data_IF_547821413393
#
_entry.id   IF_547821413393
#
_cell.length_a   1.000
_cell.length_b   1.000
_cell.length_c   1.000
_cell.angle_alpha   90.00
_cell.angle_beta   90.00
_cell.angle_gamma   90.00
#
_symmetry.space_group_name_H-M   'P 1'
#
loop_
_entity.id
_entity.type
_entity.pdbx_description
1 polymer ?
#
# COMPACT_ATOMS: atom_id res chain seq x y z
N UNK A 1 20.74 -2.06 20.00
CA UNK A 1 19.32 -3.02 19.29
C UNK A 1 18.76 -1.32 18.77
N UNK A 2 18.50 -1.80 17.19
CA UNK A 2 18.24 -1.20 16.14
C UNK A 2 16.69 -0.60 16.64
N UNK A 3 15.89 0.53 17.23
CA UNK A 3 14.73 0.96 17.73
C UNK A 3 14.02 1.32 16.20
N UNK A 4 13.99 -0.13 15.38
CA UNK A 4 13.11 0.17 13.74
C UNK A 4 11.38 0.72 14.52
N UNK A 5 11.48 1.61 14.76
CA UNK A 5 10.18 2.08 14.86
C UNK A 5 9.37 1.61 13.66
N UNK A 6 7.85 1.57 12.77
CA UNK A 6 7.50 1.66 12.09
C UNK A 6 6.02 3.03 12.48
N UNK A 7 5.72 3.54 11.47
CA UNK A 7 4.61 4.60 11.77
C UNK A 7 3.47 4.19 11.71
N UNK A 8 2.77 4.14 12.90
CA UNK A 8 1.80 3.75 13.19
C UNK A 8 0.42 4.15 12.13
N UNK A 9 0.15 4.99 11.77
CA UNK A 9 -1.12 5.23 10.62
C UNK A 9 -0.61 4.25 9.06
N UNK A 10 0.87 4.57 8.00
CA UNK A 10 0.93 3.40 7.36
C UNK A 10 1.05 2.18 7.80
N UNK A 11 1.57 1.90 8.39
CA UNK A 11 0.89 0.26 8.95
C UNK A 11 -0.46 -0.28 8.92
N UNK A 12 -0.83 0.44 10.17
CA UNK A 12 -2.40 0.12 10.44
C UNK A 12 -3.04 0.42 8.83
N UNK A 13 -2.72 1.18 7.94
CA UNK A 13 -3.49 1.08 6.65
C UNK A 13 -3.28 -0.45 6.32
N UNK A 14 -1.99 -0.33 5.98
CA UNK A 14 -1.08 -1.62 5.25
C UNK A 14 -2.04 -2.93 5.94
N UNK A 15 -1.96 -3.33 7.74
CA UNK A 15 -2.72 -4.05 7.82
C UNK A 15 -4.09 -4.57 7.79
N UNK A 16 -4.69 -3.53 8.00
CA UNK A 16 -6.24 -3.55 7.11
C UNK A 16 -6.38 -3.56 6.13
N UNK A 17 -5.23 -2.98 5.03
CA UNK A 17 -6.01 -3.64 3.55
C UNK A 17 -5.36 -5.39 3.95
N UNK A 18 -4.39 -5.79 4.36
CA UNK A 18 -4.33 -6.91 4.22
C UNK A 18 -5.36 -7.80 4.84
N UNK A 19 -5.78 -7.57 5.76
CA UNK A 19 -7.19 -8.50 6.46
C UNK A 19 -7.93 -8.54 5.78
N UNK A 20 -8.49 -7.43 5.32
CA UNK A 20 -9.57 -6.95 4.22
C UNK A 20 -9.22 -7.50 2.52
N UNK A 21 -8.12 -8.08 2.52
CA UNK A 21 -7.95 -8.78 0.78
C UNK A 21 -8.43 -10.04 1.39
N UNK A 22 -7.96 -10.66 2.06
CA UNK A 22 -8.14 -11.92 2.60
C UNK A 22 -9.70 -12.30 3.06
N UNK A 23 -10.26 -11.68 3.83
CA UNK A 23 -11.49 -11.33 4.23
C UNK A 23 -12.39 -11.15 2.83
N UNK A 24 -11.89 -10.30 1.81
CA UNK A 24 -12.76 -10.59 0.34
C UNK A 24 -12.64 -11.41 -0.55
N UNK A 25 -11.54 -12.21 -0.68
CA UNK A 25 -11.43 -13.22 -1.16
C UNK A 25 -12.34 -14.32 -0.28
N UNK A 26 -12.18 -14.85 0.59
CA UNK A 26 -12.60 -15.29 1.46
C UNK A 26 -14.40 -15.07 1.81
N UNK A 27 -14.97 -13.54 1.15
CA UNK A 27 -16.70 -13.63 1.00
C UNK A 27 -16.93 -13.93 -0.85
N UNK A 28 -15.12 -13.89 -1.56
CA UNK A 28 -15.77 -13.95 -2.85
C UNK A 28 -15.87 -15.60 -2.71
N UNK A 29 -15.30 -16.38 -2.15
CA UNK A 29 -15.22 -17.35 -2.16
C UNK A 29 -16.67 -18.26 -1.57
N UNK A 30 -17.30 -17.50 -0.89
CA UNK A 30 -18.72 -17.83 -0.06
C UNK A 30 -19.91 -17.23 -1.04
N UNK A 31 -19.68 -16.73 -2.05
CA UNK A 31 -20.16 -15.97 -3.15
C UNK A 31 -21.36 -14.54 -2.89
N UNK A 32 -20.65 -13.99 -2.03
CA UNK A 32 -21.35 -12.94 -0.78
C UNK A 32 -21.03 -11.75 -1.95
N UNK A 33 -21.38 -11.69 -3.28
CA UNK A 33 -21.31 -10.68 -4.27
C UNK A 33 -20.86 -9.11 -3.66
N UNK A 34 -22.43 -8.47 -3.07
CA UNK A 34 -22.22 -7.40 -2.68
C UNK A 34 -21.88 -6.96 -1.47
N UNK A 35 -21.23 -7.78 -0.51
CA UNK A 35 -20.18 -6.84 0.28
C UNK A 35 -18.97 -7.31 -0.27
N UNK A 36 -18.35 -8.46 -1.03
CA UNK A 36 -17.07 -8.38 -1.66
C UNK A 36 -16.63 -6.99 -2.28
N UNK A 37 -17.90 -6.54 -3.09
CA UNK A 37 -17.42 -5.51 -4.17
C UNK A 37 -17.73 -4.17 -3.15
N UNK A 38 -18.33 -4.42 -2.02
CA UNK A 38 -17.76 -3.01 -0.89
C UNK A 38 -16.15 -3.20 -0.48
N UNK A 39 -16.02 -4.19 -0.08
CA UNK A 39 -14.82 -4.45 0.54
C UNK A 39 -13.54 -4.04 -0.07
N UNK A 40 -13.79 -4.55 -1.37
CA UNK A 40 -12.79 -4.19 -2.80
C UNK A 40 -12.97 -2.60 -2.75
N UNK A 41 -14.11 -2.19 -3.17
CA UNK A 41 -13.67 -1.29 -3.23
C UNK A 41 -12.81 0.04 -2.03
N UNK A 42 -13.17 -0.27 -0.28
CA UNK A 42 -12.64 0.57 0.63
C UNK A 42 -11.03 0.09 0.62
N UNK A 43 -10.93 -0.84 0.23
CA UNK A 43 -9.08 -1.84 0.36
C UNK A 43 -8.63 -0.72 -0.91
N UNK A 44 -9.63 -0.54 -2.17
CA UNK A 44 -8.49 0.76 -3.23
C UNK A 44 -8.39 1.78 -3.00
N UNK A 45 -9.41 2.44 -1.98
CA UNK A 45 -9.04 3.59 -0.95
C UNK A 45 -8.06 3.73 0.24
N UNK A 46 -8.19 2.93 1.16
CA UNK A 46 -6.85 2.58 1.81
C UNK A 46 -5.55 2.40 1.30
N UNK A 47 -5.63 1.70 0.19
CA UNK A 47 -4.30 1.49 -0.58
C UNK A 47 -3.83 2.85 -1.29
N UNK A 48 -4.85 3.44 -1.95
CA UNK A 48 -4.49 4.96 -2.16
C UNK A 48 -4.17 6.18 -1.35
N UNK A 49 -4.89 5.74 -0.26
CA UNK A 49 -4.60 6.96 1.04
C UNK A 49 -3.28 6.45 1.40
N UNK A 50 -3.08 5.43 1.69
CA UNK A 50 -1.03 4.92 2.23
C UNK A 50 -0.44 5.35 1.16
N UNK A 51 -0.51 5.24 -0.15
CA UNK A 51 0.54 6.04 -1.09
C UNK A 51 0.42 7.44 -1.10
N UNK A 52 -0.64 7.93 -0.86
CA UNK A 52 -0.69 9.39 -0.81
C UNK A 52 0.13 10.05 0.29
N UNK A 53 -0.51 9.33 1.72
CA UNK A 53 0.33 9.57 2.70
C UNK A 53 1.77 9.64 2.50
N UNK A 54 2.40 8.56 2.25
CA UNK A 54 3.61 8.29 1.75
C UNK A 54 4.55 9.22 0.56
N UNK A 55 3.24 9.66 -0.55
CA UNK A 55 4.11 11.03 -1.31
C UNK A 55 4.10 12.00 -0.55
N UNK A 56 3.46 12.52 0.29
CA UNK A 56 3.58 13.80 1.17
C UNK A 56 4.22 13.76 1.85
N UNK A 57 5.08 12.18 2.65
CA UNK A 57 6.20 12.64 2.80
C UNK A 57 7.68 12.75 2.62
N UNK A 58 7.69 12.39 1.13
CA UNK A 58 8.34 12.97 0.14
C UNK A 58 8.28 13.88 -0.15
N UNK A 59 7.31 14.37 -0.20
CA UNK A 59 7.16 16.41 -0.20
C UNK A 59 7.52 16.85 0.15
N UNK A 60 7.47 16.44 1.77
CA UNK A 60 7.64 17.46 3.19
C UNK A 60 9.36 16.94 3.40
N UNK A 61 9.61 16.35 3.32
CA UNK A 61 11.63 15.64 3.04
C UNK A 61 11.37 15.11 4.68
N UNK A 62 10.45 14.35 4.79
CA UNK A 62 10.45 13.65 6.16
C UNK A 62 11.55 13.04 5.88
N UNK A 63 12.78 12.60 6.52
CA UNK A 63 13.77 12.18 6.76
C UNK A 63 13.61 11.15 7.85
N UNK A 64 12.96 11.59 8.62
CA UNK A 64 12.40 10.36 9.76
C UNK A 64 11.99 9.28 8.95
N UNK A 65 11.21 8.76 7.48
CA UNK A 65 11.53 8.02 7.29
C UNK A 65 12.35 7.21 6.45
N UNK A 66 13.03 5.94 6.58
CA UNK A 66 14.13 5.09 6.33
C UNK A 66 13.97 5.22 4.56
N UNK A 67 12.80 5.11 3.72
CA UNK A 67 12.63 5.41 2.63
C UNK A 67 12.97 6.71 2.14
N UNK A 68 12.12 8.00 2.71
CA UNK A 68 12.60 8.97 2.45
C UNK A 68 13.79 9.17 2.53
N UNK A 69 14.75 8.91 3.42
CA UNK A 69 16.23 9.04 3.19
C UNK A 69 17.10 8.58 2.71
N UNK A 70 16.65 7.51 1.98
CA UNK A 70 17.79 7.12 1.22
C UNK A 70 17.19 7.31 -0.21
N UNK A 71 15.99 8.03 -0.47
CA UNK A 71 15.31 8.25 -1.74
C UNK A 71 15.42 9.52 -2.46
N UNK A 72 14.96 10.24 -1.65
CA UNK A 72 14.78 12.03 -1.37
C UNK A 72 16.38 13.13 -0.82
N UNK A 73 16.13 14.21 -1.72
CA UNK A 73 17.02 15.18 -1.14
C UNK A 73 16.25 16.96 -1.34
N UNK A 74 16.81 17.58 0.02
CA UNK A 74 16.30 18.62 -0.58
C UNK A 74 16.21 19.62 -1.69
N UNK A 75 17.34 18.95 -2.08
CA UNK A 75 17.50 19.99 -3.18
C UNK A 75 17.01 19.30 -4.84
N UNK A 76 16.15 17.97 -4.65
CA UNK A 76 15.68 17.91 -5.74
C UNK A 76 14.24 18.58 -6.05
N UNK A 77 14.70 18.83 -7.55
CA UNK A 77 13.15 19.46 -7.67
C UNK A 77 11.57 18.46 -7.59
N UNK A 78 10.48 19.12 -7.06
CA UNK A 78 9.35 18.05 -6.74
C UNK A 78 8.63 17.14 -7.56
N UNK A 79 8.72 17.40 -9.14
CA UNK A 79 8.91 16.10 -9.92
C UNK A 79 9.48 14.57 -10.05
N UNK A 80 11.08 15.30 -9.51
CA UNK A 80 12.11 14.09 -9.05
C UNK A 80 11.82 13.55 -8.04
N UNK A 81 11.03 13.96 -6.64
CA UNK A 81 10.91 13.76 -5.47
C UNK A 81 9.51 12.49 -5.45
N UNK A 82 8.72 13.24 -6.64
CA UNK A 82 7.37 11.58 -6.92
C UNK A 82 7.35 10.87 -7.86
N UNK A 83 8.89 10.85 -8.85
CA UNK A 83 9.58 9.75 -9.50
C UNK A 83 9.83 9.17 -8.28
N UNK A 84 10.76 9.52 -7.23
CA UNK A 84 11.12 8.74 -6.53
C UNK A 84 10.77 7.49 -5.39
N UNK A 85 9.45 8.50 -5.15
CA UNK A 85 8.51 7.80 -4.62
C UNK A 85 7.99 6.21 -5.18
N UNK A 86 8.08 5.78 -6.78
CA UNK A 86 8.31 4.52 -7.13
C UNK A 86 9.27 4.16 -7.53
N UNK A 87 10.58 5.02 -7.35
CA UNK A 87 11.46 4.47 -7.88
C UNK A 87 12.32 3.28 -7.34
N UNK A 88 11.93 3.17 -6.19
CA UNK A 88 12.43 2.13 -5.24
C UNK A 88 12.21 1.10 -5.22
N UNK A 89 12.62 -0.34 -4.56
CA UNK A 89 12.03 -1.57 -4.23
C UNK A 89 10.81 -1.45 -3.37
N UNK A 90 10.56 -0.44 -2.71
CA UNK A 90 9.49 -0.59 -1.64
C UNK A 90 7.97 0.18 -2.61
N UNK A 91 8.15 0.76 -3.11
CA UNK A 91 7.62 2.11 -3.59
C UNK A 91 6.96 1.51 -4.92
N UNK A 92 7.54 0.35 -5.49
CA UNK A 92 7.38 -0.11 -6.89
C UNK A 92 6.02 -1.41 -6.22
N UNK A 93 6.32 -1.60 -5.37
CA UNK A 93 5.13 -2.85 -4.95
C UNK A 93 3.86 -2.22 -4.08
N UNK A 94 4.31 -0.73 -3.51
CA UNK A 94 2.93 -0.14 -3.49
C UNK A 94 2.27 0.00 -4.40
N UNK A 95 2.87 0.54 -5.38
CA UNK A 95 2.38 1.24 -6.61
C UNK A 95 1.47 0.21 -7.68
N UNK A 96 2.08 -1.07 -7.44
CA UNK A 96 1.84 -2.45 -7.58
C UNK A 96 0.16 -2.96 -7.24
N UNK A 97 0.24 -2.83 -5.85
CA UNK A 97 -1.07 -3.03 -4.65
C UNK A 97 -2.21 -2.20 -5.35
N UNK A 98 -1.92 -1.01 -5.34
CA UNK A 98 -2.90 -0.09 -5.96
C UNK A 98 -3.23 -0.29 -7.19
N UNK A 99 -2.48 -0.59 -7.92
CA UNK A 99 -2.78 -0.43 -9.81
C UNK A 99 -3.79 -2.32 -9.39
N UNK A 100 -3.41 -3.16 -8.69
CA UNK A 100 -4.01 -4.44 -8.48
C UNK A 100 -5.15 -3.88 -8.13
N UNK A 101 -5.71 -3.03 -7.14
CA UNK A 101 -6.87 -3.13 -6.22
C UNK A 101 -7.78 -2.49 -6.84
N UNK A 102 -7.32 -1.04 -7.85
CA UNK A 102 -8.12 -0.44 -8.64
C UNK A 102 -8.58 -1.09 -9.75
N UNK A 103 -7.47 -1.99 -10.62
CA UNK A 103 -8.18 -3.22 -11.77
C UNK A 103 -9.08 -3.59 -11.22
N UNK A 104 -8.96 -4.79 -9.89
CA UNK A 104 -10.36 -5.51 -9.46
C UNK A 104 -11.50 -4.10 -9.22
N UNK A 105 -11.58 -3.14 -8.63
CA UNK A 105 -12.82 -2.54 -8.89
C UNK A 105 -13.01 -2.27 -9.55
N UNK A 106 -12.62 -1.94 -10.88
CA UNK A 106 -12.79 -1.71 -12.25
C UNK A 106 -13.24 -2.83 -13.09
N UNK A 107 -13.06 -3.60 -12.48
CA UNK A 107 -13.62 -5.35 -13.48
C UNK A 107 -14.66 -5.78 -13.15
N UNK A 108 -15.28 -5.10 -11.56
CA UNK A 108 -16.35 -5.07 -10.49
C UNK A 108 -17.75 -4.50 -11.44
N UNK A 109 -16.92 -2.96 -12.27
CA UNK A 109 -17.92 -2.69 -12.66
C UNK A 109 -18.43 -2.93 -14.07
N UNK A 110 -17.72 -3.30 -14.78
CA UNK A 110 -17.53 -3.78 -16.27
C UNK A 110 -17.91 -5.43 -16.40
N UNK A 111 -17.91 -6.02 -15.54
CA UNK A 111 -18.15 -7.85 -15.70
C UNK A 111 -19.84 -7.66 -15.27
N UNK A 112 -20.62 -8.04 -16.15
CA UNK A 112 -21.78 -8.26 -15.36
C UNK A 112 -21.85 -9.86 -15.11
N UNK A 113 -20.98 -10.82 -15.44
CA UNK A 113 -21.47 -12.30 -15.37
C UNK A 113 -20.82 -11.95 -14.19
N UNK A 114 -21.89 -12.57 -13.03
CA UNK A 114 -21.87 -12.82 -11.50
C UNK A 114 -20.74 -14.01 -10.83
N UNK A 115 -20.96 -15.41 -11.81
CA UNK A 115 -19.72 -16.11 -11.72
C UNK A 115 -18.61 -15.60 -12.01
N UNK A 116 -17.99 -14.80 -13.56
CA UNK A 116 -17.01 -15.13 -13.60
C UNK A 116 -16.35 -13.95 -12.63
N UNK A 117 -17.03 -12.64 -12.26
CA UNK A 117 -16.79 -12.10 -11.52
C UNK A 117 -16.08 -12.18 -10.33
N UNK A 118 -16.95 -13.51 -9.40
CA UNK A 118 -16.35 -13.87 -8.52
C UNK A 118 -15.25 -14.63 -8.23
N UNK A 119 -14.83 -15.32 -9.47
CA UNK A 119 -13.84 -16.47 -10.00
C UNK A 119 -12.36 -15.29 -10.05
N UNK A 120 -12.54 -14.05 -10.90
CA UNK A 120 -11.93 -13.06 -10.77
C UNK A 120 -11.63 -12.67 -9.64
N UNK A 121 -12.43 -12.33 -8.73
CA UNK A 121 -12.23 -11.39 -7.51
C UNK A 121 -11.58 -12.17 -6.43
N UNK A 122 -11.79 -14.07 -6.34
CA UNK A 122 -10.91 -14.69 -5.55
C UNK A 122 -9.57 -14.93 -6.01
N UNK A 123 -9.18 -14.78 -7.26
CA UNK A 123 -7.57 -14.84 -7.41
C UNK A 123 -7.18 -13.71 -7.15
N UNK A 124 -7.62 -12.65 -7.91
CA UNK A 124 -7.01 -11.16 -7.76
C UNK A 124 -6.88 -10.88 -6.20
N UNK A 125 -7.60 -10.71 -5.32
CA UNK A 125 -7.58 -10.47 -4.01
C UNK A 125 -6.83 -11.43 -3.26
N UNK A 126 -6.50 -12.86 -3.42
CA UNK A 126 -5.70 -13.63 -3.08
C UNK A 126 -4.19 -13.15 -3.40
N UNK A 127 -3.60 -12.84 -5.13
CA UNK A 127 -2.63 -12.26 -5.29
C UNK A 127 -2.10 -11.07 -4.56
N UNK A 128 -3.30 -10.23 -4.31
CA UNK A 128 -3.15 -8.83 -3.91
C UNK A 128 -2.49 -9.16 -2.51
N UNK A 129 -3.36 -9.78 -1.19
CA UNK A 129 -2.99 -10.22 -0.63
C UNK A 129 -1.45 -11.08 -0.25
N UNK A 130 -0.93 -11.86 -1.45
CA UNK A 130 0.43 -12.04 -1.20
C UNK A 130 1.35 -11.05 -1.44
N UNK A 131 1.37 -9.77 -1.74
CA UNK A 131 2.08 -8.83 -2.26
C UNK A 131 1.73 -7.96 -1.08
N UNK A 132 0.48 -7.71 -0.71
CA UNK A 132 0.41 -6.80 0.94
C UNK A 132 1.23 -7.69 1.85
N UNK A 133 1.14 -8.98 2.33
CA UNK A 133 1.84 -9.88 3.11
C UNK A 133 3.16 -9.53 2.64
N UNK A 134 3.82 -9.49 1.34
CA UNK A 134 4.98 -9.26 1.33
C UNK A 134 5.88 -7.61 1.70
N UNK A 135 4.97 -6.66 1.12
CA UNK A 135 5.31 -5.18 1.69
C UNK A 135 5.37 -5.29 3.03
N UNK A 136 4.34 -5.79 4.12
CA UNK A 136 4.31 -5.71 5.25
C UNK A 136 5.09 -6.38 6.21
N UNK A 137 6.04 -7.70 5.87
CA UNK A 137 6.94 -8.57 6.18
C UNK A 137 8.21 -8.25 6.24
N UNK A 138 8.74 -7.96 4.74
CA UNK A 138 10.09 -7.84 4.01
C UNK A 138 10.42 -6.62 3.37
N UNK A 139 9.56 -5.40 3.18
CA UNK A 139 9.87 -4.40 2.27
C UNK A 139 8.81 -3.51 2.87
N UNK A 140 8.63 -2.74 4.08
CA UNK A 140 7.88 -2.39 5.00
C UNK A 140 8.16 -0.18 4.73
N UNK A 141 7.72 0.55 3.74
CA UNK A 141 7.88 1.75 2.84
C UNK A 141 7.51 2.93 4.46
N UNK A 142 7.05 2.33 5.97
CA UNK A 142 6.39 2.86 6.77
C UNK A 142 7.64 2.77 7.86
N UNK A 143 8.73 2.17 7.52
CA UNK A 143 9.99 2.03 8.54
C UNK A 143 10.29 3.52 8.90
N UNK A 144 10.66 3.80 10.11
CA UNK A 144 10.90 5.12 10.99
C UNK A 144 12.15 4.43 11.85
N UNK A 145 13.58 5.48 11.51
CA UNK A 145 14.35 5.42 12.48
C UNK A 145 14.33 6.26 13.59
N UNK A 146 13.91 6.36 14.87
CA UNK A 146 14.62 7.19 15.48
C UNK A 146 15.96 7.98 15.67
N UNK A 147 16.75 7.31 15.76
CA UNK A 147 18.13 7.72 15.66
C UNK A 147 18.75 8.36 14.79
N UNK A 148 18.19 8.80 13.66
CA UNK A 148 18.06 10.17 12.61
C UNK A 148 17.81 11.49 13.23
N UNK A 149 16.43 11.44 14.15
CA UNK A 149 15.79 12.00 15.14
C UNK A 149 17.06 12.85 16.09
N UNK A 150 17.46 12.25 16.50
CA UNK A 150 18.28 12.42 17.05
C UNK A 150 20.66 13.43 16.57
N UNK A 151 20.53 12.97 15.52
CA UNK A 151 21.43 13.38 14.96
C UNK A 151 21.42 14.64 14.57
N UNK A 152 20.09 15.20 13.88
CA UNK A 152 19.99 16.60 13.19
C UNK A 152 19.92 17.76 14.75
N UNK A 153 19.64 17.10 15.89
CA UNK A 153 19.74 17.93 17.36
C UNK A 153 20.99 18.70 17.93
N UNK A 154 22.01 17.90 17.02
CA UNK A 154 23.23 17.84 17.64
C UNK A 154 24.29 18.61 16.75
#
# INVERSE_FOLDING_TARGET
MTDISVDFVGNALLWGATIGSFLGAFLSFLHKHELARRLIFLISVVLLTASAYLVIQFLNDNFSFLYVAQNSNVLLPVYYKISAFWGAHEGSFLLMIVLLSLSITFSNYFIRNKNQIMQSNFYALSILFLYLLFIVTASNPFTSSLILQSMEQT
#
